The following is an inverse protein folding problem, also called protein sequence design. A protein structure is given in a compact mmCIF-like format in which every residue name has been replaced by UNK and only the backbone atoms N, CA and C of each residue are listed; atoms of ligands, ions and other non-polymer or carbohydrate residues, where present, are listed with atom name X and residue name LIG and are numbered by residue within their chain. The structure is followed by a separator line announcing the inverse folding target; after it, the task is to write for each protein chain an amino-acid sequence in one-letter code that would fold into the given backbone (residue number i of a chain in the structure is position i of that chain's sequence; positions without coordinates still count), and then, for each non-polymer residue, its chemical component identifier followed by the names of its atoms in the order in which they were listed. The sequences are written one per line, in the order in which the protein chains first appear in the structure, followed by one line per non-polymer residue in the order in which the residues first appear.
data_IF_895110831552
#
_entry.id   IF_895110831552
#
_cell.length_a   1.000
_cell.length_b   1.000
_cell.length_c   1.000
_cell.angle_alpha   90.00
_cell.angle_beta   90.00
_cell.angle_gamma   90.00
#
_symmetry.space_group_name_H-M   'P 1'
#
loop_
_entity.id
_entity.type
_entity.pdbx_description
1 polymer ?
#
# COMPACT_ATOMS: atom_id res chain seq x y z
N UNK A 1 49.86 -46.47 -27.10
CA UNK A 1 48.85 -44.92 -28.18
C UNK A 1 47.30 -45.54 -28.18
N UNK A 2 46.17 -44.95 -27.56
CA UNK A 2 46.39 -43.79 -27.18
C UNK A 2 45.11 -43.39 -26.20
N UNK A 3 45.13 -42.65 -25.25
CA UNK A 3 44.02 -42.26 -23.78
C UNK A 3 42.76 -42.04 -24.17
N UNK A 4 41.61 -42.84 -23.64
CA UNK A 4 40.32 -42.43 -23.56
C UNK A 4 40.25 -40.66 -23.15
N UNK A 5 39.33 -40.50 -23.80
CA UNK A 5 38.40 -38.78 -23.08
C UNK A 5 37.31 -38.90 -22.88
N UNK A 6 36.70 -39.24 -21.70
CA UNK A 6 35.46 -39.06 -21.30
C UNK A 6 35.80 -37.49 -20.65
N UNK A 7 34.72 -36.85 -21.18
CA UNK A 7 34.39 -35.49 -20.82
C UNK A 7 33.16 -35.17 -19.76
N UNK A 8 32.79 -35.39 -18.73
CA UNK A 8 31.14 -35.43 -18.13
C UNK A 8 31.92 -35.14 -16.87
N UNK A 9 32.38 -34.22 -16.12
CA UNK A 9 32.08 -33.36 -14.82
C UNK A 9 33.08 -32.39 -14.67
N UNK A 10 32.23 -30.76 -14.51
CA UNK A 10 32.98 -29.80 -13.27
C UNK A 10 32.05 -28.67 -13.50
N UNK A 11 30.55 -28.82 -14.09
CA UNK A 11 29.84 -27.54 -13.40
C UNK A 11 29.61 -27.65 -11.63
N UNK A 12 29.73 -28.50 -11.41
CA UNK A 12 29.14 -28.26 -9.50
C UNK A 12 30.54 -27.77 -8.92
N UNK A 13 31.96 -27.52 -9.65
CA UNK A 13 33.12 -26.57 -8.35
C UNK A 13 33.19 -25.46 -8.14
N UNK A 14 32.25 -24.63 -9.11
CA UNK A 14 32.14 -23.18 -8.70
C UNK A 14 31.38 -22.73 -7.30
N UNK A 15 31.37 -23.61 -6.26
CA UNK A 15 30.88 -23.86 -4.73
C UNK A 15 32.25 -23.63 -3.88
N UNK A 16 33.31 -24.25 -4.41
CA UNK A 16 34.24 -24.45 -3.44
C UNK A 16 35.57 -23.79 -3.23
N UNK A 17 35.47 -22.54 -3.72
CA UNK A 17 36.48 -21.78 -2.91
C UNK A 17 36.16 -20.31 -3.09
N UNK A 18 34.91 -20.25 -2.52
CA UNK A 18 34.97 -18.25 -1.97
C UNK A 18 35.04 -17.75 -0.73
N UNK A 19 35.83 -18.93 0.06
CA UNK A 19 35.44 -19.05 2.28
C UNK A 19 37.15 -18.04 1.98
N UNK A 20 38.14 -18.05 1.24
CA UNK A 20 39.52 -17.48 1.23
C UNK A 20 39.28 -16.15 1.51
N UNK A 21 39.03 -14.80 1.46
CA UNK A 21 38.71 -13.68 0.68
C UNK A 21 38.32 -12.70 1.90
N UNK A 22 37.43 -12.85 2.88
CA UNK A 22 36.91 -12.29 4.01
C UNK A 22 38.03 -13.23 5.50
N UNK A 23 38.90 -12.10 5.35
CA UNK A 23 39.88 -12.66 6.24
C UNK A 23 39.17 -12.18 7.65
N UNK A 24 39.69 -13.46 9.24
CA UNK A 24 39.28 -12.74 10.38
C UNK A 24 39.12 -13.71 11.64
N UNK A 25 39.03 -15.04 10.89
CA UNK A 25 39.34 -16.21 12.10
C UNK A 25 40.25 -17.71 11.26
N UNK A 26 41.72 -17.26 12.32
CA UNK A 26 42.00 -18.49 11.73
C UNK A 26 42.06 -20.08 11.62
N UNK A 27 40.38 -20.01 13.44
CA UNK A 27 40.09 -21.46 12.69
C UNK A 27 39.38 -21.89 11.32
N UNK A 28 38.69 -21.59 10.44
CA UNK A 28 38.56 -21.90 9.37
C UNK A 28 39.77 -21.64 8.07
N UNK A 29 40.84 -21.48 8.75
CA UNK A 29 41.77 -21.56 7.96
C UNK A 29 42.68 -22.47 7.98
N UNK A 30 42.74 -23.02 9.79
CA UNK A 30 43.26 -24.73 9.68
C UNK A 30 42.31 -25.54 9.44
N UNK A 31 40.97 -25.86 9.60
CA UNK A 31 40.21 -26.86 9.09
C UNK A 31 40.04 -26.59 7.28
N UNK A 32 40.18 -25.61 6.70
CA UNK A 32 40.30 -25.97 5.01
C UNK A 32 41.67 -26.47 5.15
N UNK A 33 42.83 -26.02 5.33
CA UNK A 33 44.06 -26.67 5.46
C UNK A 33 44.43 -28.44 5.65
N UNK A 34 43.16 -28.68 7.01
CA UNK A 34 43.33 -29.97 7.17
C UNK A 34 42.78 -31.20 6.75
N UNK A 35 41.09 -30.40 5.81
CA UNK A 35 40.52 -30.85 4.93
C UNK A 35 41.25 -31.00 3.42
N UNK A 36 42.28 -30.55 3.10
CA UNK A 36 43.06 -30.56 1.49
C UNK A 36 43.83 -31.11 1.61
N UNK A 37 44.68 -31.42 2.93
CA UNK A 37 45.82 -31.90 3.90
C UNK A 37 45.18 -33.58 2.89
N UNK A 38 43.63 -33.87 3.70
CA UNK A 38 43.37 -35.34 3.45
C UNK A 38 42.89 -35.44 2.22
N UNK A 39 42.62 -34.35 1.83
CA UNK A 39 41.48 -34.96 0.31
C UNK A 39 43.18 -34.92 -0.95
N UNK A 40 43.64 -33.74 -0.92
CA UNK A 40 45.26 -34.19 -1.65
C UNK A 40 46.56 -34.98 -1.75
N UNK A 41 46.54 -35.28 -0.14
CA UNK A 41 47.83 -35.87 0.42
C UNK A 41 47.90 -37.87 0.43
N UNK A 42 46.17 -37.73 0.42
CA UNK A 42 45.83 -38.99 0.58
C UNK A 42 46.87 -39.83 1.36
N UNK A 43 46.97 -39.01 2.53
CA UNK A 43 47.68 -39.31 3.71
C UNK A 43 46.82 -40.74 4.44
N UNK A 44 47.07 -41.82 5.26
CA UNK A 44 46.37 -43.01 5.76
C UNK A 44 46.83 -43.18 7.45
N UNK A 45 46.75 -41.59 7.60
CA UNK A 45 47.31 -41.38 8.92
C UNK A 45 46.03 -41.34 10.15
N UNK A 46 45.85 -41.97 10.86
CA UNK A 46 44.89 -42.36 11.74
C UNK A 46 45.17 -41.42 12.58
N UNK A 47 44.81 -39.75 12.65
CA UNK A 47 44.92 -38.86 14.07
C UNK A 47 43.28 -38.75 14.18
N UNK A 48 42.72 -38.46 15.11
CA UNK A 48 41.64 -38.13 15.40
C UNK A 48 41.50 -37.25 15.25
N UNK A 49 41.10 -37.00 14.30
CA UNK A 49 40.29 -35.23 13.65
C UNK A 49 38.76 -35.16 14.92
N UNK A 50 40.17 -34.14 16.22
CA UNK A 50 38.83 -33.92 17.01
C UNK A 50 37.80 -32.84 16.11
N UNK A 51 36.81 -33.14 16.32
CA UNK A 51 35.37 -32.01 15.67
C UNK A 51 35.90 -30.84 16.59
N UNK A 52 36.10 -29.74 16.04
CA UNK A 52 35.50 -28.60 16.67
C UNK A 52 34.80 -28.21 16.34
N UNK A 53 33.51 -27.84 17.44
CA UNK A 53 31.97 -28.05 17.07
C UNK A 53 32.06 -26.48 16.18
N UNK A 54 31.23 -26.74 15.28
CA UNK A 54 31.36 -25.53 14.59
C UNK A 54 30.00 -24.55 14.72
N UNK A 55 30.20 -24.42 16.53
CA UNK A 55 28.68 -23.42 16.83
C UNK A 55 29.10 -22.22 16.30
N UNK A 56 30.41 -21.88 16.07
CA UNK A 56 30.47 -20.73 15.16
C UNK A 56 30.12 -20.34 13.42
N UNK A 57 29.37 -21.23 13.03
CA UNK A 57 28.84 -21.12 12.03
C UNK A 57 27.76 -20.80 12.07
N UNK A 58 27.11 -21.15 12.75
CA UNK A 58 25.77 -20.56 12.91
C UNK A 58 25.43 -19.06 12.99
N UNK A 59 26.90 -18.87 13.40
CA UNK A 59 26.18 -16.86 13.69
C UNK A 59 26.79 -16.02 12.71
N UNK A 60 26.77 -16.50 11.48
CA UNK A 60 27.74 -15.62 10.39
C UNK A 60 26.39 -16.11 9.10
N UNK A 61 25.42 -15.11 9.40
CA UNK A 61 24.22 -14.72 8.17
C UNK A 61 25.11 -14.15 7.19
N UNK A 62 24.80 -14.66 6.26
CA UNK A 62 25.08 -14.13 4.79
C UNK A 62 24.03 -13.01 4.86
N UNK A 63 25.10 -12.29 4.37
CA UNK A 63 24.14 -10.58 3.65
C UNK A 63 24.16 -10.46 2.59
N UNK A 64 22.52 -10.17 2.49
CA UNK A 64 21.63 -10.72 1.04
C UNK A 64 22.34 -9.25 0.17
N UNK A 65 22.33 -9.48 -0.91
CA UNK A 65 23.10 -8.93 -2.23
C UNK A 65 21.48 -7.79 -2.41
N UNK A 66 21.78 -6.55 -1.74
CA UNK A 66 20.75 -5.15 -2.01
C UNK A 66 21.20 -4.54 -3.26
N UNK A 67 20.38 -4.85 -3.90
CA UNK A 67 20.07 -3.31 -5.02
C UNK A 67 19.51 -2.17 -4.48
N UNK A 68 20.04 -1.15 -5.29
CA UNK A 68 19.77 -0.09 -4.75
C UNK A 68 18.40 0.32 -4.85
N UNK A 69 17.00 0.27 -4.49
CA UNK A 69 16.01 0.33 -4.11
C UNK A 69 14.91 1.88 -4.70
N UNK A 70 14.76 1.12 -5.48
CA UNK A 70 14.34 2.82 -6.16
C UNK A 70 13.26 3.27 -5.01
N UNK A 71 13.22 4.46 -5.12
CA UNK A 71 12.35 5.73 -4.21
C UNK A 71 11.72 6.67 -5.16
N UNK A 72 10.75 8.00 -4.45
CA UNK A 72 10.66 8.85 -5.04
C UNK A 72 11.67 9.64 -4.72
N UNK A 73 11.36 10.37 -5.55
CA UNK A 73 12.66 12.07 -6.06
C UNK A 73 12.15 12.78 -4.85
N UNK A 74 13.50 13.05 -4.19
CA UNK A 74 13.56 14.31 -2.99
C UNK A 74 13.21 15.54 -3.07
N UNK A 75 12.27 15.88 -2.59
CA UNK A 75 11.46 17.08 -2.48
C UNK A 75 10.68 17.31 -3.90
N UNK A 76 10.30 15.70 -4.42
CA UNK A 76 8.92 16.07 -5.16
C UNK A 76 7.40 15.89 -4.53
N UNK A 77 7.89 15.69 -3.11
CA UNK A 77 6.43 15.24 -2.15
C UNK A 77 5.78 16.84 -2.20
N UNK A 78 4.38 16.60 -2.15
CA UNK A 78 3.37 17.35 -2.30
C UNK A 78 2.41 16.71 -1.61
N UNK A 79 1.02 17.75 -0.09
CA UNK A 79 0.38 17.56 0.19
C UNK A 79 -1.02 17.34 -0.97
N UNK A 80 -2.56 16.34 -0.84
CA UNK A 80 -3.19 16.22 -1.84
C UNK A 80 -4.40 15.95 -0.64
N UNK A 81 -5.12 16.68 -1.01
CA UNK A 81 -6.79 16.38 -0.88
C UNK A 81 -7.47 15.45 -1.06
N UNK A 82 -7.65 14.12 -0.95
CA UNK A 82 -8.37 12.81 -1.40
C UNK A 82 -10.04 13.65 -1.49
N UNK A 83 -10.36 14.75 -1.01
CA UNK A 83 -11.91 15.16 -1.25
C UNK A 83 -12.34 15.81 -2.68
N UNK A 84 -11.82 16.48 -2.95
CA UNK A 84 -11.84 17.50 -3.96
C UNK A 84 -11.14 16.75 -5.48
N UNK A 85 -12.35 17.09 -6.34
CA UNK A 85 -12.06 16.59 -8.01
C UNK A 85 -11.66 17.65 -8.57
N UNK A 86 -10.82 17.76 -9.05
CA UNK A 86 -10.19 19.12 -9.98
C UNK A 86 -11.01 18.94 -10.92
N UNK A 87 -10.82 20.54 -11.52
CA UNK A 87 -11.28 20.63 -12.58
C UNK A 87 -12.62 21.02 -13.14
N UNK A 88 -13.67 20.70 -12.44
CA UNK A 88 -15.31 20.69 -12.32
C UNK A 88 -16.11 21.76 -11.33
N UNK A 89 -16.77 22.28 -11.61
CA UNK A 89 -17.46 23.43 -11.28
C UNK A 89 -18.92 23.27 -11.35
N UNK A 90 -19.54 22.27 -10.86
CA UNK A 90 -20.84 22.03 -10.90
C UNK A 90 -21.72 22.76 -10.33
N UNK A 91 -23.01 22.93 -11.00
CA UNK A 91 -23.78 23.96 -10.44
C UNK A 91 -24.53 23.62 -9.31
N UNK A 92 -24.59 24.51 -8.43
CA UNK A 92 -25.16 24.53 -7.21
C UNK A 92 -26.58 24.66 -6.96
N UNK A 93 -27.01 24.72 -5.98
CA UNK A 93 -28.07 24.83 -5.22
C UNK A 93 -28.58 26.64 -5.42
N UNK A 94 -27.79 27.49 -4.95
CA UNK A 94 -27.96 28.88 -5.66
C UNK A 94 -28.41 29.37 -6.85
N UNK A 95 -27.97 28.76 -7.97
CA UNK A 95 -28.83 28.78 -8.85
C UNK A 95 -29.91 28.66 -9.10
N UNK A 96 -30.34 29.68 -9.96
CA UNK A 96 -31.75 30.01 -10.26
C UNK A 96 -32.78 28.90 -10.89
N UNK A 97 -31.97 27.70 -11.50
CA UNK A 97 -32.24 26.56 -12.11
C UNK A 97 -32.31 25.68 -11.12
N UNK A 98 -32.16 25.81 -9.84
CA UNK A 98 -32.82 24.82 -8.56
C UNK A 98 -33.81 24.67 -8.49
N UNK A 99 -34.71 23.95 -8.47
CA UNK A 99 -36.83 24.18 -8.28
C UNK A 99 -37.14 23.34 -7.51
N UNK A 100 -36.05 22.02 -6.36
CA UNK A 100 -36.68 20.78 -6.16
C UNK A 100 -36.84 21.23 -4.43
N UNK A 101 -36.42 21.62 -3.60
CA UNK A 101 -36.85 22.24 -2.45
C UNK A 101 -37.42 23.70 -2.18
N UNK A 102 -38.21 23.89 -1.68
CA UNK A 102 -38.97 25.58 -0.88
C UNK A 102 -37.58 25.55 -0.34
N UNK A 103 -37.86 27.09 0.25
CA UNK A 103 -36.65 27.95 1.36
C UNK A 103 -36.73 27.47 2.60
N UNK A 104 -38.10 26.57 2.70
CA UNK A 104 -38.00 26.12 4.20
C UNK A 104 -37.09 24.92 4.55
N UNK A 105 -37.66 24.20 3.59
CA UNK A 105 -36.83 22.52 3.75
C UNK A 105 -35.29 22.71 3.83
N UNK A 106 -34.73 23.90 2.61
CA UNK A 106 -33.59 24.28 2.49
C UNK A 106 -32.71 24.76 3.83
N UNK A 107 -33.54 25.30 4.93
CA UNK A 107 -33.37 26.30 5.90
C UNK A 107 -31.98 25.94 6.62
N UNK A 108 -32.08 24.58 7.09
CA UNK A 108 -30.37 24.15 7.50
C UNK A 108 -29.32 24.29 6.77
N UNK A 109 -29.52 24.50 5.56
CA UNK A 109 -28.29 24.66 4.78
C UNK A 109 -28.49 25.40 3.97
N UNK A 110 -28.92 26.26 3.87
CA UNK A 110 -29.36 27.57 3.31
C UNK A 110 -28.28 28.49 2.73
N UNK A 111 -27.82 28.78 3.94
CA UNK A 111 -26.08 29.32 4.06
C UNK A 111 -24.96 29.14 3.40
N UNK A 112 -25.03 27.54 3.11
CA UNK A 112 -24.14 27.32 2.06
C UNK A 112 -24.49 26.19 0.89
N UNK A 113 -25.12 26.91 0.46
CA UNK A 113 -25.70 26.70 -0.95
C UNK A 113 -25.15 26.87 -2.28
N UNK A 114 -24.45 27.74 -2.41
CA UNK A 114 -22.51 27.53 -3.12
C UNK A 114 -21.66 26.86 -2.97
N UNK A 115 -21.71 25.34 -2.03
CA UNK A 115 -20.86 24.86 -1.64
C UNK A 115 -21.53 22.84 -2.29
N UNK A 116 -23.19 23.67 -2.22
CA UNK A 116 -23.79 22.34 -2.50
C UNK A 116 -24.07 22.03 -4.10
N UNK A 117 -23.86 21.30 -4.61
CA UNK A 117 -24.35 20.87 -6.32
C UNK A 117 -25.25 20.30 -6.54
N UNK A 118 -26.46 20.76 -7.45
CA UNK A 118 -27.29 20.66 -7.90
C UNK A 118 -27.68 18.82 -8.12
N UNK A 119 -28.40 18.09 -7.28
CA UNK A 119 -28.48 16.86 -7.55
C UNK A 119 -29.02 15.83 -8.60
N UNK A 120 -29.99 16.73 -9.42
CA UNK A 120 -30.02 15.80 -9.96
C UNK A 120 -29.66 16.60 -11.89
N UNK A 121 -28.07 17.41 -11.51
CA UNK A 121 -27.54 17.47 -12.36
C UNK A 121 -26.16 17.46 -12.24
N UNK A 122 -25.12 17.65 -12.75
CA UNK A 122 -23.93 17.09 -12.61
C UNK A 122 -23.25 15.81 -12.70
N UNK A 123 -24.05 14.99 -13.28
CA UNK A 123 -23.91 13.42 -13.78
C UNK A 123 -22.15 12.86 -13.39
N UNK A 124 -21.11 13.55 -14.32
CA UNK A 124 -19.65 13.45 -14.28
C UNK A 124 -18.77 13.76 -12.95
N UNK A 125 -19.96 14.65 -12.33
CA UNK A 125 -18.91 15.26 -11.20
C UNK A 125 -19.75 14.35 -9.93
N UNK A 126 -21.03 13.85 -10.17
CA UNK A 126 -21.20 12.86 -8.90
C UNK A 126 -20.40 11.94 -9.15
N UNK A 127 -20.53 10.84 -10.43
CA UNK A 127 -19.72 9.74 -10.44
C UNK A 127 -18.08 10.18 -10.48
N UNK A 128 -17.16 10.94 -10.61
CA UNK A 128 -15.84 11.19 -10.42
C UNK A 128 -15.94 11.29 -8.81
N UNK A 129 -17.02 12.01 -7.85
CA UNK A 129 -16.75 12.25 -6.89
C UNK A 129 -17.15 10.93 -6.29
N UNK A 130 -17.93 9.72 -5.96
CA UNK A 130 -18.23 9.08 -5.46
C UNK A 130 -17.25 8.01 -5.85
N UNK A 131 -16.32 7.72 -6.84
CA UNK A 131 -15.14 7.01 -7.14
C UNK A 131 -14.01 7.74 -6.33
N UNK A 132 -13.59 8.67 -6.26
CA UNK A 132 -12.59 9.80 -5.35
C UNK A 132 -12.89 9.43 -4.10
N UNK A 133 -13.95 9.64 -3.85
CA UNK A 133 -14.31 9.46 -2.07
C UNK A 133 -14.54 8.47 -1.19
N UNK A 134 -14.98 7.40 -2.08
CA UNK A 134 -15.41 6.16 -2.26
C UNK A 134 -14.68 5.14 -1.13
N UNK A 135 -13.14 5.28 -1.23
CA UNK A 135 -12.75 4.88 -0.06
C UNK A 135 -12.45 5.30 1.23
N UNK A 136 -12.56 7.19 1.10
CA UNK A 136 -13.61 7.54 2.72
C UNK A 136 -14.84 7.22 3.21
N UNK A 137 -15.64 7.33 2.48
CA UNK A 137 -17.10 6.66 2.88
C UNK A 137 -17.00 5.10 3.76
N UNK A 138 -16.20 4.37 2.98
CA UNK A 138 -15.84 3.38 3.50
C UNK A 138 -15.30 3.10 4.94
N UNK A 139 -14.62 3.97 5.02
CA UNK A 139 -13.36 3.52 6.21
C UNK A 139 -13.52 4.56 7.26
N UNK A 140 -14.65 4.88 7.16
CA UNK A 140 -15.49 5.41 8.69
C UNK A 140 -15.57 5.46 9.80
N UNK A 141 -15.46 5.44 11.15
CA UNK A 141 -15.58 4.96 11.87
C UNK A 141 -17.63 5.54 12.96
N UNK A 142 -17.73 6.35 12.27
CA UNK A 142 -19.71 6.49 12.22
C UNK A 142 -20.41 6.42 11.60
N UNK A 143 -21.88 6.02 12.24
CA UNK A 143 -22.32 4.97 11.49
C UNK A 143 -23.63 5.18 10.58
N UNK A 144 -23.30 4.42 9.36
CA UNK A 144 -23.45 4.50 7.91
C UNK A 144 -24.58 2.91 8.40
N UNK A 145 -25.32 2.99 9.64
CA UNK A 145 -26.85 1.91 10.19
C UNK A 145 -27.12 1.76 8.80
N UNK A 146 -27.23 0.32 7.84
CA UNK A 146 -27.82 -0.19 6.76
C UNK A 146 -27.58 0.68 5.81
N UNK A 147 -26.96 2.23 5.65
CA UNK A 147 -26.72 2.69 4.36
C UNK A 147 -25.52 2.30 3.47
N UNK A 148 -25.84 2.02 2.52
CA UNK A 148 -24.79 1.24 1.50
C UNK A 148 -24.71 2.27 0.07
N UNK A 149 -23.95 2.75 -0.49
CA UNK A 149 -23.59 3.42 -2.00
C UNK A 149 -23.79 2.63 -3.26
N UNK A 150 -24.38 2.52 -4.23
CA UNK A 150 -24.20 1.91 -5.06
C UNK A 150 -22.93 2.56 -6.18
N UNK A 151 -23.39 3.76 -6.71
CA UNK A 151 -22.65 4.56 -7.28
C UNK A 151 -22.83 6.31 -6.98
N UNK A 152 -22.63 7.20 -8.47
CA UNK A 152 -22.67 7.97 -8.19
C UNK A 152 -23.74 9.45 -8.61
N UNK A 153 -24.61 8.33 -9.36
CA UNK A 153 -25.40 9.50 -10.01
C UNK A 153 -26.74 7.97 -10.34
N UNK A 154 -28.01 9.17 -10.15
CA UNK A 154 -29.64 8.35 -10.77
C UNK A 154 -30.33 9.58 -10.81
N UNK A 155 -30.97 9.40 -12.11
CA UNK A 155 -31.77 10.39 -12.50
C UNK A 155 -33.07 10.37 -11.58
N UNK A 156 -33.34 9.19 -11.34
CA UNK A 156 -34.68 8.74 -9.94
C UNK A 156 -34.79 9.21 -8.99
N UNK A 157 -35.90 10.55 -8.63
CA UNK A 157 -36.03 11.10 -7.79
C UNK A 157 -36.44 10.04 -6.01
N UNK A 158 -35.65 9.88 -4.70
CA UNK A 158 -36.60 9.12 -3.94
C UNK A 158 -36.93 9.79 -3.10
N UNK A 159 -38.31 9.38 -2.70
CA UNK A 159 -39.10 10.41 -1.66
C UNK A 159 -38.83 9.83 -0.07
N UNK A 160 -38.37 8.51 0.16
CA UNK A 160 -38.69 8.19 1.83
C UNK A 160 -37.31 7.93 1.88
N UNK A 161 -37.15 8.03 3.39
CA UNK A 161 -35.75 8.04 4.30
C UNK A 161 -35.14 6.56 4.77
N UNK A 162 -35.93 5.69 3.83
CA UNK A 162 -35.10 4.57 4.29
C UNK A 162 -33.86 3.77 3.86
N UNK A 163 -33.17 4.54 4.20
CA UNK A 163 -31.49 3.89 3.51
C UNK A 163 -30.89 2.31 3.95
N UNK A 164 -31.69 1.98 4.57
CA UNK A 164 -31.84 0.28 4.19
C UNK A 164 -31.65 -0.92 2.83
N UNK A 165 -31.42 0.35 1.91
CA UNK A 165 -31.09 0.05 0.37
C UNK A 165 -29.93 0.77 -0.11
N UNK A 166 -29.66 -0.10 -0.74
CA UNK A 166 -28.34 0.78 -1.87
C UNK A 166 -29.18 1.98 -2.29
N UNK A 167 -28.18 2.72 -1.95
CA UNK A 167 -28.57 4.17 -2.60
C UNK A 167 -27.62 4.87 -3.27
N UNK A 168 -27.40 6.00 -4.30
CA UNK A 168 -26.90 6.70 -4.98
C UNK A 168 -26.59 7.94 -4.52
N UNK A 169 -25.28 8.48 -4.47
CA UNK A 169 -24.83 9.55 -3.19
C UNK A 169 -25.45 10.78 -4.05
N UNK A 170 -25.91 10.78 -4.91
CA UNK A 170 -26.79 12.12 -5.34
C UNK A 170 -27.91 12.06 -4.62
N UNK A 171 -28.66 11.16 -4.70
CA UNK A 171 -30.55 10.76 -4.44
C UNK A 171 -29.80 10.72 -2.55
N UNK A 172 -28.78 10.62 -1.83
CA UNK A 172 -28.73 10.69 -1.01
C UNK A 172 -28.61 12.17 -0.23
N UNK A 173 -28.21 12.62 -1.14
CA UNK A 173 -27.80 14.50 -0.77
C UNK A 173 -28.88 15.09 -1.22
N UNK A 174 -30.01 14.53 -2.09
CA UNK A 174 -31.26 15.33 -2.42
C UNK A 174 -31.62 14.77 -1.14
N UNK A 175 -31.89 14.10 -0.20
CA UNK A 175 -32.80 13.57 0.88
C UNK A 175 -32.52 14.81 1.92
N UNK A 176 -30.82 14.84 2.21
CA UNK A 176 -30.83 15.54 3.13
C UNK A 176 -30.84 17.03 2.72
N UNK A 177 -30.96 17.47 1.58
CA UNK A 177 -31.09 18.78 1.50
C UNK A 177 -32.96 19.40 2.34
N UNK A 178 -33.35 18.57 1.88
CA UNK A 178 -34.70 18.46 2.05
C UNK A 178 -35.18 18.41 3.73
N UNK A 179 -34.27 17.61 4.39
CA UNK A 179 -34.90 16.84 5.89
C UNK A 179 -33.35 17.56 6.80
N UNK A 180 -34.05 18.25 7.79
CA UNK A 180 -33.02 18.99 8.87
C UNK A 180 -32.74 17.52 9.67
N UNK A 181 -33.44 16.71 9.88
CA UNK A 181 -33.76 15.70 10.88
C UNK A 181 -32.26 14.55 10.11
N UNK A 182 -32.46 13.87 9.23
CA UNK A 182 -31.57 12.98 8.47
C UNK A 182 -30.43 14.01 8.34
N UNK A 183 -30.04 14.85 7.76
CA UNK A 183 -29.07 16.25 7.96
C UNK A 183 -28.35 16.04 9.02
N UNK A 184 -28.66 16.10 10.54
CA UNK A 184 -28.15 16.06 11.62
C UNK A 184 -27.60 14.72 11.64
N UNK A 185 -28.83 14.05 11.84
CA UNK A 185 -28.31 12.03 11.81
C UNK A 185 -26.44 11.77 10.66
N UNK A 186 -26.63 12.32 9.61
CA UNK A 186 -25.71 12.39 8.84
C UNK A 186 -24.76 13.08 8.33
N UNK A 187 -24.70 14.55 9.07
CA UNK A 187 -23.53 15.59 8.83
C UNK A 187 -22.71 15.59 8.53
N UNK A 188 -21.53 14.72 9.20
CA UNK A 188 -20.48 14.68 9.21
C UNK A 188 -19.95 13.84 7.68
N UNK A 189 -21.39 12.74 7.24
CA UNK A 189 -21.14 12.33 5.75
C UNK A 189 -21.52 12.87 5.00
N UNK A 190 -23.14 13.53 5.26
CA UNK A 190 -23.39 14.90 4.42
C UNK A 190 -22.13 16.10 4.04
N UNK A 191 -21.11 16.41 4.75
CA UNK A 191 -20.19 17.25 4.22
C UNK A 191 -19.32 16.55 3.30
N UNK A 192 -18.94 15.30 3.43
CA UNK A 192 -18.28 14.54 3.09
C UNK A 192 -18.29 14.12 1.30
N UNK A 193 -19.67 13.64 1.39
CA UNK A 193 -20.33 13.50 -0.15
C UNK A 193 -20.68 14.95 -0.50
N UNK A 194 -21.65 15.64 -0.26
CA UNK A 194 -22.56 16.44 -0.58
C UNK A 194 -22.03 18.11 -0.68
N UNK A 195 -20.87 17.96 -0.64
CA UNK A 195 -20.50 19.07 -0.87
C UNK A 195 -19.30 19.15 -1.92
N UNK A 196 -18.85 20.51 -2.55
CA UNK A 196 -17.94 20.15 -3.82
C UNK A 196 -16.62 19.85 -3.52
N UNK A 197 -16.20 20.44 -2.55
CA UNK A 197 -14.62 20.61 -2.16
C UNK A 197 -14.78 18.98 -0.71
N UNK A 198 -15.94 18.43 -0.38
CA UNK A 198 -15.84 17.33 0.65
C UNK A 198 -15.48 18.05 1.88
N UNK A 199 -15.50 19.79 2.68
CA UNK A 199 -15.79 20.19 3.74
C UNK A 199 -16.46 20.71 4.62
N UNK A 200 -16.81 20.31 5.64
CA UNK A 200 -17.22 20.92 6.71
C UNK A 200 -17.48 22.37 6.86
N UNK A 201 -18.16 23.21 6.36
CA UNK A 201 -18.09 24.87 6.85
C UNK A 201 -18.06 25.18 7.77
N UNK A 202 -18.27 24.52 9.03
CA UNK A 202 -18.90 24.89 10.54
C UNK A 202 -17.35 24.15 11.32
N UNK A 203 -16.54 23.47 10.80
CA UNK A 203 -15.35 23.11 11.36
C UNK A 203 -14.08 23.65 10.94
N UNK A 204 -13.83 24.06 11.88
CA UNK A 204 -11.96 25.29 11.99
C UNK A 204 -11.22 23.96 11.59
N UNK A 205 -11.14 22.88 11.95
CA UNK A 205 -10.07 21.64 11.26
C UNK A 205 -10.40 20.57 11.17
N UNK A 206 -10.95 20.73 9.15
CA UNK A 206 -11.53 19.67 9.08
C UNK A 206 -10.51 18.31 8.56
N UNK A 207 -9.14 18.51 8.44
CA UNK A 207 -8.49 17.85 8.31
C UNK A 207 -7.97 17.24 9.49
N UNK A 208 -8.18 16.93 10.79
CA UNK A 208 -7.97 16.11 11.77
C UNK A 208 -9.02 14.44 11.74
N UNK A 209 -9.92 14.69 11.06
CA UNK A 209 -11.14 13.86 11.23
C UNK A 209 -10.95 12.54 9.35
N UNK A 210 -10.32 13.96 8.60
CA UNK A 210 -10.08 13.27 6.91
C UNK A 210 -8.69 12.41 6.83
N UNK A 211 -8.65 11.55 5.89
CA UNK A 211 -7.68 10.79 5.53
C UNK A 211 -6.88 12.61 5.12
N UNK A 212 -5.58 11.64 4.76
CA UNK A 212 -4.47 12.99 3.99
C UNK A 212 -4.09 11.92 2.88
N UNK A 213 -3.58 12.52 1.93
CA UNK A 213 -2.98 11.71 0.96
C UNK A 213 -1.71 12.74 0.25
N UNK A 214 -0.53 12.32 -0.29
CA UNK A 214 0.68 12.85 -0.37
C UNK A 214 0.80 12.52 -2.35
N UNK A 215 1.65 13.02 -2.94
CA UNK A 215 1.89 13.16 -4.29
C UNK A 215 3.76 13.31 -4.07
N UNK A 216 4.04 12.20 -4.83
CA UNK A 216 5.35 12.15 -5.33
C UNK A 216 5.69 12.10 -7.18
N UNK A 217 6.86 12.23 -7.10
CA UNK A 217 7.76 11.86 -8.84
C UNK A 217 8.35 10.02 -8.17
N UNK A 218 7.96 9.21 -8.82
CA UNK A 218 8.77 8.10 -8.93
C UNK A 218 9.33 7.74 -9.94
N UNK A 219 10.36 7.28 -9.96
CA UNK A 219 11.27 6.65 -11.49
C UNK A 219 10.66 5.76 -11.96
N UNK A 220 10.77 5.36 -13.10
CA UNK A 220 10.15 4.17 -14.33
C UNK A 220 11.73 4.13 -15.09
N UNK A 221 11.38 3.32 -16.00
CA UNK A 221 12.57 3.11 -17.09
C UNK A 221 12.77 4.24 -18.28
N UNK A 222 14.09 3.86 -18.62
CA UNK A 222 14.42 5.11 -19.87
C UNK A 222 14.49 6.46 -19.13
N UNK A 223 14.94 6.69 -17.84
CA UNK A 223 15.19 7.99 -17.18
C UNK A 223 13.88 8.65 -16.48
N UNK A 224 12.54 8.48 -16.92
CA UNK A 224 11.18 8.67 -16.84
C UNK A 224 10.52 9.08 -15.37
N UNK A 225 9.52 9.97 -14.88
CA UNK A 225 9.61 10.15 -13.76
C UNK A 225 7.44 9.95 -13.98
N UNK A 226 7.16 8.80 -12.88
CA UNK A 226 5.59 8.94 -12.85
C UNK A 226 4.87 9.42 -11.53
N UNK A 227 4.36 10.83 -11.45
CA UNK A 227 3.65 11.37 -10.53
C UNK A 227 2.41 10.33 -9.81
N UNK A 228 2.76 9.89 -8.90
CA UNK A 228 1.96 8.41 -8.01
C UNK A 228 1.24 9.30 -6.59
N UNK A 229 -0.03 9.02 -6.20
CA UNK A 229 -0.84 9.50 -5.03
C UNK A 229 -0.97 8.81 -4.08
N UNK A 230 0.06 8.82 -2.99
CA UNK A 230 0.02 7.87 -2.02
C UNK A 230 -0.71 7.99 -0.74
N UNK A 231 -0.80 6.94 0.02
CA UNK A 231 -1.32 7.55 1.53
C UNK A 231 -0.43 6.77 2.31
N UNK A 232 -0.09 6.31 3.35
CA UNK A 232 0.67 6.15 4.58
C UNK A 232 -0.95 5.45 5.41
N UNK A 233 -0.26 4.14 6.36
CA UNK A 233 -0.95 3.51 7.22
C UNK A 233 -1.72 5.12 8.54
N UNK A 234 -0.88 5.77 8.41
CA UNK A 234 -0.69 6.61 9.65
C UNK A 234 -2.51 8.05 9.44
N UNK A 235 -1.78 8.05 7.95
CA UNK A 235 -2.68 9.01 6.89
C UNK A 235 -4.01 7.97 6.59
N UNK A 236 -4.05 7.23 6.61
CA UNK A 236 -5.41 6.44 6.83
C UNK A 236 -6.17 6.51 7.58
N UNK A 237 -7.53 6.85 7.59
CA UNK A 237 -8.85 6.82 8.49
C UNK A 237 -9.42 5.88 8.41
N UNK A 238 -8.84 4.80 9.49
CA UNK A 238 -9.54 3.06 9.29
C UNK A 238 -10.51 3.47 10.26
N UNK A 239 -11.22 2.21 9.89
CA UNK A 239 -12.27 1.95 11.12
C UNK A 239 -11.83 1.27 12.43
N UNK A 240 -11.87 1.44 13.69
CA UNK A 240 -11.49 0.98 14.86
C UNK A 240 -11.27 -0.67 14.82
N UNK A 241 -12.19 -1.05 14.19
CA UNK A 241 -11.49 -2.42 14.07
C UNK A 241 -10.53 -2.90 13.52
N UNK A 242 -10.39 -2.02 11.84
CA UNK A 242 -9.02 -2.60 11.06
C UNK A 242 -7.71 -1.67 12.05
N UNK A 243 -8.03 -0.77 12.59
CA UNK A 243 -7.09 -0.01 13.06
C UNK A 243 -6.26 -0.77 14.18
N UNK A 244 -7.04 -1.81 15.07
CA UNK A 244 -6.83 -2.29 15.99
C UNK A 244 -5.92 -3.34 15.32
N UNK A 245 -6.28 -3.84 13.93
CA UNK A 245 -5.65 -4.76 13.78
C UNK A 245 -4.09 -4.61 13.02
N UNK A 246 -3.61 -3.37 12.82
CA UNK A 246 -2.43 -2.83 12.29
C UNK A 246 -1.43 -2.94 13.30
N UNK A 247 -0.51 -3.33 13.58
CA UNK A 247 0.44 -4.11 14.28
C UNK A 247 1.47 -3.35 13.92
N UNK A 248 2.11 -3.00 12.87
CA UNK A 248 3.23 -1.72 12.97
C UNK A 248 3.33 -0.90 13.46
N UNK A 249 4.53 -0.67 13.80
CA UNK A 249 4.71 0.68 14.42
C UNK A 249 5.22 1.49 13.43
N UNK A 250 5.95 1.77 12.58
CA UNK A 250 6.02 2.88 11.22
C UNK A 250 4.98 3.02 10.66
N UNK A 251 3.71 3.13 11.13
CA UNK A 251 2.71 3.70 10.08
C UNK A 251 2.83 4.60 9.19
N UNK A 252 3.43 5.64 9.58
CA UNK A 252 3.89 6.96 8.82
C UNK A 252 4.67 6.51 7.59
N UNK A 253 5.45 5.35 7.68
CA UNK A 253 6.16 4.89 6.17
C UNK A 253 5.43 3.36 5.08
N UNK A 254 4.53 3.24 6.18
CA UNK A 254 4.05 2.02 5.30
C UNK A 254 2.64 2.73 4.57
N UNK A 255 2.43 1.81 2.74
CA UNK A 255 1.48 2.61 2.17
C UNK A 255 0.24 1.94 2.22
N UNK A 256 -0.79 2.22 2.33
CA UNK A 256 -2.28 1.73 2.97
C UNK A 256 -2.42 0.46 1.72
N UNK A 257 -3.05 -0.66 1.81
CA UNK A 257 -2.98 -1.39 1.42
C UNK A 257 -4.22 -1.94 0.38
N UNK A 258 -5.24 -0.45 0.76
CA UNK A 258 -6.57 -0.90 -0.17
C UNK A 258 -6.72 0.49 -0.59
N UNK A 259 -6.15 1.07 -1.01
CA UNK A 259 -5.99 2.65 -1.39
C UNK A 259 -5.29 2.76 -2.62
N UNK A 260 -5.71 3.01 -3.81
CA UNK A 260 -5.53 3.23 -4.93
C UNK A 260 -4.66 2.14 -5.91
N UNK A 261 -4.53 1.98 -6.65
CA UNK A 261 -4.09 0.78 -7.17
C UNK A 261 -2.54 1.32 -7.95
N UNK A 262 -1.91 2.64 -8.35
CA UNK A 262 -1.06 3.06 -9.02
C UNK A 262 0.33 2.76 -8.14
N UNK A 263 0.21 2.68 -6.80
CA UNK A 263 1.34 2.74 -6.07
C UNK A 263 1.74 1.29 -6.22
N UNK A 264 0.93 0.64 -5.85
CA UNK A 264 1.32 -1.38 -5.34
C UNK A 264 1.45 -1.84 -7.24
N UNK A 265 1.19 -1.12 -8.17
CA UNK A 265 1.70 -1.66 -9.77
C UNK A 265 3.26 -0.86 -9.91
N UNK A 266 3.30 0.15 -9.28
CA UNK A 266 4.59 0.66 -9.00
C UNK A 266 5.85 -0.14 -8.39
N UNK A 267 5.46 -0.43 -7.40
CA UNK A 267 5.91 -1.14 -6.24
C UNK A 267 6.79 -2.35 -7.04
N UNK A 268 5.56 -3.32 -7.63
CA UNK A 268 5.70 -4.26 -8.19
C UNK A 268 6.57 -4.51 -9.22
N UNK A 269 6.46 -3.63 -10.21
CA UNK A 269 7.25 -3.29 -11.09
C UNK A 269 8.81 -2.95 -11.25
N UNK A 270 8.54 -1.72 -10.39
CA UNK A 270 9.68 -1.20 -10.31
C UNK A 270 10.93 -1.29 -9.10
N UNK A 271 10.43 -2.21 -8.26
CA UNK A 271 11.05 -3.09 -6.82
C UNK A 271 10.93 -4.42 -7.04
N UNK A 272 10.07 -4.84 -6.89
CA UNK A 272 9.78 -6.54 -7.17
C UNK A 272 10.18 -7.21 -7.96
N UNK A 273 9.75 -7.06 -9.08
CA UNK A 273 10.18 -7.64 -10.81
C UNK A 273 11.11 -7.63 -10.39
N UNK A 274 12.06 -6.39 -10.55
CA UNK A 274 13.80 -5.78 -10.92
C UNK A 274 14.67 -6.86 -10.17
N UNK A 275 14.14 -7.09 -8.52
CA UNK A 275 14.74 -7.88 -7.36
C UNK A 275 14.59 -9.47 -7.95
N UNK A 276 13.61 -9.97 -8.29
CA UNK A 276 13.22 -11.32 -8.65
C UNK A 276 14.12 -11.55 -10.32
N UNK A 277 14.19 -10.47 -11.10
CA UNK A 277 15.01 -10.57 -12.49
C UNK A 277 16.62 -10.48 -12.14
N UNK A 278 16.99 -10.08 -10.90
CA UNK A 278 18.29 -9.69 -10.48
C UNK A 278 19.11 -10.73 -9.61
N UNK A 279 17.90 -11.47 -9.26
CA UNK A 279 18.03 -12.58 -8.09
C UNK A 279 18.52 -13.80 -8.66
N UNK A 280 19.92 -13.33 -8.94
CA UNK A 280 21.24 -14.52 -8.70
C UNK A 280 21.95 -15.23 -7.54
N UNK A 281 21.45 -14.59 -6.05
CA UNK A 281 21.74 -14.92 -4.61
C UNK A 281 21.39 -16.16 -4.06
N UNK A 282 22.53 -16.58 -3.59
CA UNK A 282 22.05 -17.53 -2.23
C UNK A 282 20.73 -17.46 -1.21
N UNK A 283 20.60 -16.28 -0.91
CA UNK A 283 19.54 -15.60 -0.19
C UNK A 283 18.16 -15.31 -0.84
N UNK A 284 17.35 -15.91 -1.13
CA UNK A 284 15.86 -15.46 -1.96
C UNK A 284 15.03 -14.05 -1.58
N UNK A 285 13.94 -14.02 -1.77
CA UNK A 285 13.24 -13.29 -1.18
C UNK A 285 12.04 -14.15 -0.37
N UNK A 286 11.79 -13.63 0.70
CA UNK A 286 10.97 -14.03 1.54
C UNK A 286 9.81 -15.45 0.67
N UNK A 287 9.67 -16.52 1.49
CA UNK A 287 8.58 -17.59 1.02
C UNK A 287 7.27 -16.26 0.34
N UNK A 288 6.91 -15.35 0.87
CA UNK A 288 5.73 -14.52 0.86
C UNK A 288 5.83 -13.60 -0.41
N UNK A 289 7.11 -13.03 -0.36
CA UNK A 289 7.10 -12.16 -1.53
C UNK A 289 7.69 -12.94 -2.46
N UNK A 290 8.27 -14.03 -2.34
CA UNK A 290 8.38 -14.68 -3.79
C UNK A 290 7.28 -15.38 -4.39
N UNK A 291 6.34 -15.60 -3.57
CA UNK A 291 5.14 -16.17 -4.03
C UNK A 291 4.02 -15.31 -5.29
N UNK A 292 4.35 -13.72 -4.93
CA UNK A 292 3.58 -12.84 -5.41
C UNK A 292 3.53 -12.54 -6.98
N UNK A 293 2.86 -13.23 -7.39
CA UNK A 293 2.26 -12.80 -9.06
C UNK A 293 1.59 -12.15 -9.92
N UNK A 294 1.30 -10.82 -8.93
CA UNK A 294 0.73 -9.51 -9.20
C UNK A 294 0.81 -8.65 -8.17
N UNK A 295 0.63 -7.13 -8.80
CA UNK A 295 0.45 -5.99 -8.03
C UNK A 295 -0.71 -5.49 -6.81
N UNK A 296 -1.97 -6.00 -7.34
CA UNK A 296 -3.04 -5.63 -6.84
C UNK A 296 -4.22 -6.44 -6.89
N UNK A 297 -4.81 -6.80 -6.11
CA UNK A 297 -6.06 -7.46 -5.24
C UNK A 297 -7.06 -6.24 -5.29
N UNK A 298 -8.12 -6.03 -5.62
CA UNK A 298 -8.99 -5.38 -5.33
C UNK A 298 -10.01 -5.42 -3.99
N UNK A 299 -9.99 -6.74 -3.26
CA UNK A 299 -10.84 -7.63 -2.63
C UNK A 299 -9.67 -7.58 -1.43
N UNK A 300 -8.68 -7.80 -1.34
CA UNK A 300 -7.24 -7.60 -0.61
C UNK A 300 -7.18 -9.17 0.13
N UNK A 301 -7.54 -9.90 -0.89
CA UNK A 301 -8.00 -11.83 -0.17
C UNK A 301 -7.17 -12.58 -1.06
N UNK A 302 -6.49 -12.10 -2.18
CA UNK A 302 -5.59 -12.66 -2.68
C UNK A 302 -4.02 -12.45 -2.13
N UNK A 303 -3.33 -13.90 -2.11
CA UNK A 303 -2.34 -14.35 -1.04
C UNK A 303 -1.05 -13.82 -2.30
N UNK A 304 -1.49 -13.52 -3.52
CA UNK A 304 -0.53 -13.85 -4.27
C UNK A 304 -0.12 -12.39 -4.96
N UNK A 305 -1.23 -11.04 -4.49
CA UNK A 305 -1.00 -9.98 -4.98
C UNK A 305 -0.36 -9.10 -3.94
N UNK A 306 0.69 -8.26 -4.21
CA UNK A 306 1.70 -7.36 -3.36
C UNK A 306 0.85 -6.48 -2.12
N UNK A 307 -0.31 -5.99 -2.39
CA UNK A 307 -1.02 -5.00 -1.36
C UNK A 307 -1.81 -6.25 -0.35
N UNK A 308 -2.01 -7.43 -0.57
CA UNK A 308 -2.28 -8.31 0.04
C UNK A 308 -1.39 -9.42 1.13
N UNK A 309 -0.44 -9.13 0.45
CA UNK A 309 0.73 -9.80 1.22
C UNK A 309 1.26 -8.41 2.23
N UNK A 310 1.14 -7.69 2.01
CA UNK A 310 1.83 -6.12 2.58
C UNK A 310 0.63 -6.21 3.72
N UNK A 311 -0.70 -6.16 3.84
CA UNK A 311 -1.81 -6.28 4.46
C UNK A 311 -1.70 -7.13 5.80
N UNK A 312 -1.01 -8.45 5.14
CA UNK A 312 -0.86 -9.76 6.33
C UNK A 312 0.34 -9.30 6.63
N UNK A 313 1.42 -8.91 6.54
CA UNK A 313 2.63 -8.17 6.98
C UNK A 313 2.05 -7.37 8.67
N UNK A 314 1.30 -6.26 7.97
CA UNK A 314 0.91 -5.12 8.78
C UNK A 314 0.18 -5.78 9.75
N UNK A 315 -0.77 -6.71 9.56
CA UNK A 315 -1.47 -7.80 11.04
C UNK A 315 -0.64 -8.74 11.64
N UNK A 316 0.57 -8.86 11.03
CA UNK A 316 1.00 -9.90 12.13
C UNK A 316 2.27 -8.79 12.83
N UNK A 317 2.55 -9.74 13.94
CA UNK A 317 3.55 -9.23 14.75
C UNK A 317 5.01 -9.01 14.12
N UNK A 318 5.53 -8.18 13.30
CA UNK A 318 6.82 -7.86 12.85
C UNK A 318 8.17 -8.97 14.26
N UNK A 319 8.43 -10.31 13.82
CA UNK A 319 9.31 -10.95 14.10
C UNK A 319 10.35 -10.41 13.12
N UNK A 320 11.98 -10.26 14.07
CA UNK A 320 12.92 -9.84 13.00
C UNK A 320 13.24 -11.27 11.98
N UNK A 321 12.89 -10.67 10.96
CA UNK A 321 12.84 -11.74 9.56
C UNK A 321 13.47 -11.03 8.69
N UNK A 322 13.96 -12.31 7.20
CA UNK A 322 13.42 -11.82 6.28
C UNK A 322 12.53 -11.19 5.70
N UNK A 323 11.21 -11.60 6.15
CA UNK A 323 10.02 -10.75 5.77
C UNK A 323 9.84 -9.66 6.01
N UNK A 324 10.50 -9.14 6.90
CA UNK A 324 10.61 -7.24 7.55
C UNK A 324 11.56 -6.79 6.14
N UNK A 325 12.50 -7.30 6.01
CA UNK A 325 13.25 -6.71 4.79
C UNK A 325 12.92 -6.63 4.10
N UNK A 326 12.00 -7.37 3.34
CA UNK A 326 11.24 -7.41 2.05
C UNK A 326 9.87 -6.50 2.56
N UNK A 327 9.22 -6.54 3.08
CA UNK A 327 7.80 -5.43 3.85
C UNK A 327 8.71 -4.25 3.68
N UNK A 328 9.94 -4.03 4.19
CA UNK A 328 10.20 -2.68 3.96
C UNK A 328 10.15 -1.97 3.10
N UNK A 329 11.19 -3.03 1.97
CA UNK A 329 11.23 -2.31 0.73
C UNK A 329 10.08 -2.58 -0.57
N UNK A 330 9.11 -3.32 -0.39
CA UNK A 330 7.89 -3.08 -1.02
C UNK A 330 6.79 -2.97 -0.79
N UNK A 331 6.35 -2.80 0.68
CA UNK A 331 5.35 -2.07 1.26
C UNK A 331 5.62 -0.71 1.81
N UNK A 332 6.71 -0.21 2.14
CA UNK A 332 6.81 1.35 2.24
C UNK A 332 7.60 2.06 1.72
N UNK A 333 7.17 3.82 1.88
CA UNK A 333 7.14 4.76 0.64
C UNK A 333 8.65 4.80 0.05
N UNK A 334 9.91 4.56 1.15
CA UNK A 334 11.37 4.75 0.57
C UNK A 334 11.49 3.34 0.68
N UNK A 335 11.33 2.26 0.28
CA UNK A 335 11.74 1.24 0.47
C UNK A 335 13.03 0.57 1.18
N UNK A 336 13.02 1.37 2.00
CA UNK A 336 14.16 1.06 3.50
C UNK A 336 13.87 1.52 4.51
N UNK A 337 14.38 0.66 5.48
CA UNK A 337 14.15 1.06 7.28
C UNK A 337 14.79 2.67 7.05
N UNK A 338 14.45 3.60 7.68
CA UNK A 338 15.14 4.86 7.81
C UNK A 338 16.21 4.60 9.39
N UNK A 339 17.21 4.62 9.25
CA UNK A 339 17.98 4.63 10.86
C UNK A 339 17.58 6.01 11.00
#
# INVERSE_FOLDING_TARGET
MGAKKIYAMLTETKITIAVATAGGNSALGVSINELLRIYLLGRNESEEVQFVGNDNIKTIQPTRIKVATASFKEGSESNWDPRAVKGTNPTNINSRSYISHTAYELSHISKYGAKLPIWNKNEEWWRATYKQRKYMIQNRASSTDGLQFKEGFSSLVIWYTNFNSEVYINQFCYVLYGSKIQFNKYKDLFWLICSIDGKNPEKDEPEKEVSKAEKAKFPIDNSGEKEITYMTLEQAKKKPEDKDRIKVSEKNKFVVWDWKKDWWEWSYQYRLQKDKSSENSAFPLSEKFRKITKDWDEKASDETALNTACKSFYQTTPNQTDETEDAWRYCSIEGKQSN
#
